data_IF_281236449764
#
_entry.id   IF_281236449764
#
_cell.length_a   1.000
_cell.length_b   1.000
_cell.length_c   1.000
_cell.angle_alpha   90.00
_cell.angle_beta   90.00
_cell.angle_gamma   90.00
#
_symmetry.space_group_name_H-M   'P 1'
#
loop_
_entity.id
_entity.type
_entity.pdbx_description
1 polymer ?
#
# COMPACT_ATOMS: atom_id res chain seq x y z
N UNK A 1 3.28 -41.57 -9.96
CA UNK A 1 3.79 -42.74 -10.65
C UNK A 1 3.13 -43.63 -11.40
N UNK A 2 3.62 -43.63 -12.46
CA UNK A 2 2.83 -44.65 -13.42
C UNK A 2 2.85 -46.25 -13.63
N UNK A 3 1.69 -47.09 -13.37
CA UNK A 3 2.38 -48.56 -14.07
C UNK A 3 1.93 -48.53 -15.32
N UNK A 4 3.20 -49.58 -15.99
CA UNK A 4 3.43 -49.49 -17.42
C UNK A 4 2.92 -50.85 -17.68
N UNK A 5 2.77 -51.29 -18.84
CA UNK A 5 2.39 -52.28 -19.68
C UNK A 5 3.96 -53.27 -19.72
N UNK A 6 3.77 -54.26 -19.18
CA UNK A 6 4.63 -55.80 -18.74
C UNK A 6 5.23 -55.78 -17.57
N UNK A 7 4.90 -55.68 -16.50
CA UNK A 7 5.41 -56.15 -14.72
C UNK A 7 4.85 -57.38 -14.97
N UNK A 8 6.36 -58.16 -15.76
CA UNK A 8 5.98 -59.80 -15.11
C UNK A 8 6.28 -60.36 -13.57
N UNK A 9 7.21 -59.05 -13.22
CA UNK A 9 7.11 -59.81 -11.80
C UNK A 9 7.17 -58.38 -10.96
N UNK A 10 6.42 -58.02 -10.10
CA UNK A 10 6.34 -57.34 -9.23
C UNK A 10 4.57 -57.32 -7.95
N UNK A 11 5.17 -57.90 -6.85
CA UNK A 11 4.75 -57.79 -5.93
C UNK A 11 2.89 -57.35 -5.53
N UNK A 12 2.20 -58.83 -5.21
CA UNK A 12 0.72 -58.93 -4.91
C UNK A 12 -0.20 -57.89 -3.98
N UNK A 13 0.72 -56.68 -3.66
CA UNK A 13 0.61 -55.38 -2.44
C UNK A 13 1.22 -54.06 -3.29
N UNK A 14 0.56 -53.40 -3.82
CA UNK A 14 0.93 -52.27 -4.70
C UNK A 14 0.23 -50.70 -3.52
N UNK A 15 -0.21 -51.20 -2.03
CA UNK A 15 -0.79 -50.15 -1.17
C UNK A 15 -0.05 -49.03 -0.67
N UNK A 16 -0.06 -47.80 -0.76
CA UNK A 16 0.52 -46.72 0.10
C UNK A 16 1.72 -46.37 -0.88
N UNK A 17 1.52 -45.95 -2.17
CA UNK A 17 2.43 -45.37 -2.84
C UNK A 17 1.73 -44.31 -3.59
N UNK A 18 2.68 -43.90 -4.33
CA UNK A 18 2.19 -42.27 -5.15
C UNK A 18 1.82 -43.01 -6.88
N UNK A 19 0.50 -44.18 -6.99
CA UNK A 19 0.20 -44.28 -8.46
C UNK A 19 -0.68 -43.54 -8.68
N UNK A 20 -0.95 -42.95 -9.76
CA UNK A 20 -1.67 -41.92 -10.48
C UNK A 20 -2.61 -42.45 -11.54
N UNK A 21 -1.92 -43.11 -11.96
CA UNK A 21 -2.27 -43.85 -13.58
C UNK A 21 -1.86 -44.95 -13.85
N UNK A 22 -2.64 -45.88 -14.42
CA UNK A 22 -2.53 -47.17 -15.01
C UNK A 22 -2.84 -47.41 -16.43
N UNK A 23 -2.18 -47.95 -17.07
CA UNK A 23 -1.90 -47.78 -18.23
C UNK A 23 -3.10 -48.80 -18.86
N UNK A 24 -3.63 -49.21 -19.93
CA UNK A 24 -4.46 -50.33 -20.28
C UNK A 24 -4.05 -51.31 -20.31
N UNK A 25 -4.35 -52.58 -20.03
CA UNK A 25 -3.40 -53.58 -19.71
C UNK A 25 -2.25 -54.16 -18.78
N UNK A 26 -2.22 -52.79 -18.28
CA UNK A 26 -1.13 -53.41 -17.12
C UNK A 26 -0.86 -54.31 -16.54
N UNK A 27 -1.96 -55.27 -16.34
CA UNK A 27 -2.13 -56.39 -15.55
C UNK A 27 -2.55 -57.45 -16.38
N UNK A 28 -1.99 -57.08 -17.82
CA UNK A 28 -2.09 -58.28 -18.71
C UNK A 28 -1.14 -59.37 -18.48
N UNK A 29 -1.27 -60.61 -18.63
CA UNK A 29 -0.65 -62.02 -18.53
C UNK A 29 -0.80 -62.21 -16.75
N UNK A 30 -1.01 -61.67 -15.80
CA UNK A 30 -1.16 -61.52 -14.57
C UNK A 30 -2.50 -62.81 -14.18
N UNK A 31 -3.17 -63.60 -15.11
CA UNK A 31 -4.47 -64.52 -14.93
C UNK A 31 -3.72 -65.27 -13.27
N UNK A 32 -3.32 -65.69 -12.79
CA UNK A 32 -3.13 -66.44 -11.36
C UNK A 32 -3.26 -65.81 -10.57
N UNK A 33 -3.53 -63.96 -11.08
CA UNK A 33 -3.02 -63.05 -9.71
C UNK A 33 -4.76 -63.01 -8.76
N UNK A 34 -4.72 -63.87 -7.34
CA UNK A 34 -5.74 -63.80 -6.46
C UNK A 34 -6.23 -62.65 -5.88
N UNK A 35 -5.42 -61.68 -5.42
CA UNK A 35 -5.86 -60.51 -4.80
C UNK A 35 -4.48 -59.18 -4.78
N UNK A 36 -5.17 -58.37 -5.15
CA UNK A 36 -5.00 -56.94 -5.97
C UNK A 36 -5.21 -55.54 -4.54
N UNK A 37 -4.33 -54.95 -4.12
CA UNK A 37 -4.03 -53.81 -3.14
C UNK A 37 -3.54 -52.92 -3.78
N UNK A 38 -4.38 -51.81 -4.15
CA UNK A 38 -4.03 -50.54 -4.68
C UNK A 38 -4.76 -49.60 -3.60
N UNK A 39 -4.58 -49.83 -2.13
CA UNK A 39 -5.02 -49.19 -0.87
C UNK A 39 -4.36 -47.43 -1.43
N UNK A 40 -4.63 -46.63 -0.67
CA UNK A 40 -3.67 -45.36 -0.23
C UNK A 40 -2.77 -44.47 -1.24
N UNK A 41 -3.20 -44.73 -2.51
CA UNK A 41 -2.69 -44.18 -3.65
C UNK A 41 -3.83 -43.12 -4.46
N UNK A 42 -2.72 -42.58 -5.09
CA UNK A 42 -3.67 -40.92 -6.27
C UNK A 42 -4.52 -41.32 -7.39
N UNK A 43 -5.16 -42.64 -7.54
CA UNK A 43 -5.77 -43.14 -8.49
C UNK A 43 -6.92 -42.00 -8.80
N UNK A 44 -7.38 -41.69 -9.86
CA UNK A 44 -8.50 -41.06 -10.11
C UNK A 44 -8.96 -41.51 -11.12
N UNK A 45 -8.07 -41.89 -12.52
CA UNK A 45 -8.52 -42.27 -13.57
C UNK A 45 -8.94 -43.98 -13.76
N UNK A 46 -10.22 -44.57 -13.82
CA UNK A 46 -10.38 -45.92 -13.84
C UNK A 46 -11.12 -46.55 -14.93
N UNK A 47 -10.85 -47.26 -15.51
CA UNK A 47 -11.67 -47.80 -16.94
C UNK A 47 -11.54 -49.46 -16.82
N UNK A 48 -12.12 -49.97 -17.48
CA UNK A 48 -12.18 -51.10 -17.50
C UNK A 48 -10.73 -51.82 -18.14
N UNK A 49 -10.72 -51.24 -19.31
CA UNK A 49 -8.88 -51.92 -19.84
C UNK A 49 -8.10 -51.56 -18.74
N UNK A 50 -7.91 -51.30 -17.65
CA UNK A 50 -6.89 -51.79 -16.91
C UNK A 50 -6.92 -53.23 -16.16
N UNK A 51 -8.28 -53.37 -16.32
CA UNK A 51 -8.17 -54.81 -15.49
C UNK A 51 -8.13 -56.43 -16.37
N UNK A 52 -8.20 -55.65 -18.00
CA UNK A 52 -8.02 -57.17 -18.48
C UNK A 52 -6.90 -57.88 -18.20
N UNK A 53 -7.29 -59.41 -18.21
CA UNK A 53 -6.37 -60.49 -17.69
C UNK A 53 -6.74 -60.88 -16.46
N UNK A 54 -7.33 -59.90 -15.56
CA UNK A 54 -7.14 -60.54 -13.81
C UNK A 54 -8.33 -61.64 -13.71
N UNK A 55 -8.54 -62.29 -14.56
CA UNK A 55 -9.44 -63.53 -14.68
C UNK A 55 -10.05 -63.89 -13.00
N UNK A 56 -9.45 -64.28 -12.71
CA UNK A 56 -8.59 -65.31 -11.18
C UNK A 56 -9.02 -64.21 -10.54
N UNK A 57 -8.71 -63.08 -10.25
CA UNK A 57 -8.62 -62.04 -9.05
C UNK A 57 -10.20 -62.27 -7.94
N UNK A 58 -9.57 -62.54 -7.19
CA UNK A 58 -10.86 -62.75 -5.76
C UNK A 58 -11.06 -61.80 -5.09
N UNK A 59 -10.23 -60.39 -4.87
CA UNK A 59 -10.13 -59.35 -3.56
C UNK A 59 -9.59 -58.79 -5.07
N UNK A 60 -10.13 -57.13 -4.68
CA UNK A 60 -9.74 -55.98 -5.13
C UNK A 60 -9.92 -55.23 -4.12
N UNK A 61 -8.89 -54.35 -3.84
CA UNK A 61 -8.71 -53.07 -3.00
C UNK A 61 -8.02 -51.77 -3.24
N UNK A 62 -9.46 -50.85 -3.86
CA UNK A 62 -9.16 -49.75 -4.09
C UNK A 62 -9.30 -48.28 -2.90
N UNK A 63 -9.95 -48.57 -1.79
CA UNK A 63 -9.85 -47.62 -1.13
C UNK A 63 -8.68 -46.66 -0.57
N UNK A 64 -9.13 -45.53 -0.36
CA UNK A 64 -8.33 -44.34 -0.11
C UNK A 64 -7.44 -43.98 -1.40
N UNK A 65 -8.12 -43.71 -2.21
CA UNK A 65 -7.81 -43.27 -3.90
C UNK A 65 -8.73 -41.75 -4.23
N UNK A 66 -8.67 -41.33 -4.81
CA UNK A 66 -9.52 -40.15 -5.10
C UNK A 66 -10.34 -39.61 -5.68
N UNK A 67 -11.07 -41.16 -6.79
CA UNK A 67 -11.65 -41.06 -7.14
C UNK A 67 -13.40 -41.07 -6.26
N UNK A 68 -14.20 -40.43 -7.26
CA UNK A 68 -15.50 -39.79 -6.64
C UNK A 68 -16.31 -40.68 -7.50
N UNK A 69 -15.99 -41.43 -8.07
CA UNK A 69 -17.18 -42.15 -8.64
C UNK A 69 -16.61 -43.44 -9.68
N UNK A 70 -17.64 -44.29 -9.90
CA UNK A 70 -17.18 -45.30 -10.68
C UNK A 70 -17.82 -45.73 -12.10
N UNK A 71 -17.18 -45.80 -13.31
CA UNK A 71 -17.88 -45.99 -14.54
C UNK A 71 -19.15 -47.26 -14.56
N UNK A 72 -19.95 -47.14 -14.98
CA UNK A 72 -20.18 -48.29 -15.34
C UNK A 72 -19.87 -49.95 -16.04
N UNK A 73 -19.84 -50.75 -15.58
CA UNK A 73 -18.80 -51.78 -16.18
C UNK A 73 -17.43 -51.71 -16.32
N UNK A 74 -16.71 -50.89 -15.19
CA UNK A 74 -15.23 -51.03 -14.74
C UNK A 74 -14.67 -52.12 -14.30
N UNK A 75 -15.75 -53.38 -13.94
CA UNK A 75 -15.30 -54.32 -13.18
C UNK A 75 -15.68 -55.62 -14.03
N UNK A 76 -16.31 -55.44 -15.84
CA UNK A 76 -16.45 -56.39 -15.99
C UNK A 76 -15.61 -57.58 -16.48
N UNK A 77 -14.61 -57.23 -16.18
CA UNK A 77 -13.24 -58.14 -16.78
C UNK A 77 -12.59 -59.33 -15.36
N UNK A 78 -13.84 -58.64 -14.47
CA UNK A 78 -13.10 -59.56 -13.30
C UNK A 78 -13.85 -60.78 -12.86
N UNK A 79 -13.94 -61.48 -13.41
CA UNK A 79 -14.74 -62.68 -13.39
C UNK A 79 -15.11 -63.62 -12.65
N UNK A 80 -14.04 -63.37 -11.76
CA UNK A 80 -13.98 -64.53 -10.37
C UNK A 80 -13.96 -63.48 -9.36
N UNK A 81 -13.94 -62.39 -9.38
CA UNK A 81 -13.89 -61.69 -7.94
C UNK A 81 -15.00 -61.89 -6.49
N UNK A 82 -14.72 -61.58 -5.32
CA UNK A 82 -15.50 -62.17 -4.63
C UNK A 82 -15.17 -60.98 -3.51
N UNK A 83 -14.53 -60.10 -3.41
CA UNK A 83 -14.73 -59.27 -2.28
C UNK A 83 -14.14 -57.92 -3.09
N UNK A 84 -14.93 -56.92 -2.62
CA UNK A 84 -14.22 -55.48 -3.46
C UNK A 84 -14.47 -54.54 -2.11
N UNK A 85 -13.60 -53.53 -2.02
CA UNK A 85 -13.31 -52.32 -1.58
C UNK A 85 -12.91 -50.98 -1.99
N UNK A 86 -13.41 -50.05 -1.93
CA UNK A 86 -13.44 -48.52 -2.77
C UNK A 86 -14.37 -47.81 -2.14
N UNK A 87 -13.64 -47.91 -0.76
CA UNK A 87 -13.98 -46.81 0.04
C UNK A 87 -12.99 -45.22 -0.16
N UNK A 88 -13.76 -44.14 -0.74
CA UNK A 88 -12.95 -42.77 -0.55
C UNK A 88 -13.70 -41.51 0.14
N UNK A 89 -12.64 -40.43 0.20
CA UNK A 89 -13.10 -39.67 1.39
C UNK A 89 -14.02 -38.96 0.04
N UNK A 90 -14.23 -38.76 -1.17
CA UNK A 90 -15.06 -38.45 -1.82
C UNK A 90 -15.89 -38.94 -2.74
N UNK A 91 -16.19 -39.94 -2.21
CA UNK A 91 -17.34 -40.81 -2.93
C UNK A 91 -18.44 -40.79 -2.78
N UNK A 92 -19.45 -40.60 -4.33
CA UNK A 92 -20.64 -39.79 -4.45
C UNK A 92 -21.34 -41.23 -4.58
N UNK A 93 -22.38 -41.65 -3.62
CA UNK A 93 -23.37 -42.71 -3.30
C UNK A 93 -24.35 -41.88 -4.68
N UNK A 94 -24.46 -41.49 -6.32
CA UNK A 94 -25.67 -41.41 -6.36
C UNK A 94 -26.11 -41.99 -7.38
N UNK A 95 -26.96 -41.74 -8.23
CA UNK A 95 -27.64 -42.88 -9.40
C UNK A 95 -25.87 -43.12 -10.27
N UNK A 96 -24.86 -43.02 -10.88
CA UNK A 96 -23.77 -43.51 -11.46
C UNK A 96 -23.50 -44.65 -10.73
N UNK A 97 -23.77 -44.91 -9.29
CA UNK A 97 -23.12 -46.15 -8.95
C UNK A 97 -24.47 -47.27 -8.37
N UNK A 98 -25.44 -47.31 -8.95
CA UNK A 98 -26.33 -48.01 -9.05
C UNK A 98 -25.69 -49.42 -9.46
N UNK A 99 -24.84 -49.43 -10.68
CA UNK A 99 -24.88 -50.87 -11.29
C UNK A 99 -23.95 -51.49 -10.75
N UNK A 100 -23.36 -50.63 -9.18
CA UNK A 100 -22.22 -51.74 -8.30
C UNK A 100 -23.84 -52.30 -7.61
N UNK A 101 -24.08 -52.30 -6.98
CA UNK A 101 -25.26 -53.26 -6.23
C UNK A 101 -26.09 -54.24 -7.10
N UNK A 102 -26.52 -53.81 -8.53
CA UNK A 102 -26.91 -54.95 -8.91
C UNK A 102 -25.78 -56.00 -9.57
N UNK A 103 -24.75 -55.18 -10.12
CA UNK A 103 -23.83 -56.07 -10.64
C UNK A 103 -22.85 -56.79 -9.23
N UNK A 104 -22.73 -56.37 -7.86
CA UNK A 104 -22.06 -57.23 -6.54
C UNK A 104 -23.52 -58.20 -6.62
N UNK A 105 -25.05 -58.61 -6.38
CA UNK A 105 -25.39 -59.36 -6.63
C UNK A 105 -25.46 -59.82 -7.07
N UNK A 106 -25.77 -60.00 -8.67
CA UNK A 106 -25.57 -60.81 -9.93
C UNK A 106 -24.06 -61.64 -9.88
N UNK A 107 -23.12 -60.98 -9.23
CA UNK A 107 -21.62 -61.56 -9.38
C UNK A 107 -21.67 -62.25 -7.47
N UNK A 108 -22.28 -62.21 -7.10
CA UNK A 108 -21.70 -62.67 -5.69
C UNK A 108 -21.05 -62.12 -5.15
N UNK A 109 -20.39 -60.56 -5.26
CA UNK A 109 -19.28 -59.83 -4.70
C UNK A 109 -19.93 -59.65 -3.66
N UNK A 110 -18.92 -59.53 -2.85
CA UNK A 110 -19.31 -58.66 -1.09
C UNK A 110 -18.01 -56.97 -0.99
N UNK A 111 -19.19 -56.25 -1.02
CA UNK A 111 -18.75 -55.07 -0.47
C UNK A 111 -18.33 -55.23 0.85
N UNK A 112 -17.09 -54.39 1.35
CA UNK A 112 -16.34 -53.99 2.09
C UNK A 112 -17.62 -53.58 3.37
N UNK A 113 -17.57 -53.72 4.24
CA UNK A 113 -18.75 -52.87 5.38
C UNK A 113 -17.89 -51.35 5.64
N UNK A 114 -16.81 -51.11 5.21
CA UNK A 114 -15.94 -49.72 5.72
C UNK A 114 -16.32 -49.01 3.85
N UNK A 115 -16.83 -49.51 3.29
CA UNK A 115 -17.28 -48.63 2.23
C UNK A 115 -18.46 -47.94 2.37
N UNK A 116 -18.39 -46.34 2.85
CA UNK A 116 -19.25 -45.57 3.19
C UNK A 116 -19.11 -44.26 2.23
N UNK A 117 -20.47 -43.93 2.05
CA UNK A 117 -20.81 -43.17 1.20
C UNK A 117 -20.12 -41.65 1.83
N UNK A 118 -19.26 -40.96 1.30
CA UNK A 118 -19.20 -39.90 1.19
C UNK A 118 -19.95 -38.28 1.08
N UNK A 119 -20.78 -38.52 0.18
CA UNK A 119 -21.47 -37.90 -0.33
C UNK A 119 -22.92 -38.22 -0.96
N UNK A 120 -24.06 -38.16 -1.28
CA UNK A 120 -24.71 -36.87 -0.92
C UNK A 120 -25.27 -36.28 0.63
N UNK A 121 -25.09 -35.54 1.32
CA UNK A 121 -25.31 -34.80 2.89
C UNK A 121 -26.45 -36.03 3.25
N UNK A 122 -27.20 -36.47 2.61
CA UNK A 122 -28.53 -37.35 3.18
C UNK A 122 -27.99 -38.62 3.16
N UNK A 123 -26.63 -39.50 2.28
CA UNK A 123 -26.72 -40.56 2.76
C UNK A 123 -24.99 -40.73 3.30
N UNK A 124 -24.63 -39.58 3.84
CA UNK A 124 -23.13 -39.57 4.31
C UNK A 124 -22.91 -40.21 5.60
N UNK A 125 -21.66 -40.82 5.63
CA UNK A 125 -21.67 -42.22 6.49
C UNK A 125 -22.34 -43.61 6.42
N UNK A 126 -23.13 -44.00 5.46
CA UNK A 126 -23.77 -44.74 5.17
C UNK A 126 -23.20 -45.76 4.76
N UNK A 127 -23.01 -47.16 5.14
CA UNK A 127 -22.32 -48.31 4.22
C UNK A 127 -22.78 -48.55 3.04
N UNK A 128 -22.39 -48.75 2.42
CA UNK A 128 -22.89 -48.71 1.19
C UNK A 128 -23.64 -49.96 0.62
N UNK A 129 -22.61 -51.32 0.85
CA UNK A 129 -23.63 -52.29 1.14
C UNK A 129 -25.18 -52.40 1.64
N UNK A 130 -25.50 -51.72 2.51
CA UNK A 130 -26.76 -51.90 2.88
C UNK A 130 -27.81 -50.22 2.21
N UNK A 131 -27.30 -49.81 1.00
CA UNK A 131 -28.64 -48.96 0.33
C UNK A 131 -28.99 -50.04 -0.20
N UNK A 132 -30.26 -49.26 -1.03
CA UNK A 132 -31.40 -49.60 -1.98
C UNK A 132 -30.80 -49.14 -3.04
N UNK A 133 -31.53 -49.45 -4.08
CA UNK A 133 -31.56 -48.83 -5.50
C UNK A 133 -32.30 -47.45 -5.59
N UNK A 134 -33.53 -47.47 -5.18
CA UNK A 134 -33.74 -46.12 -4.67
C UNK A 134 -33.62 -44.73 -4.39
N UNK A 135 -32.23 -45.52 -3.42
CA UNK A 135 -32.11 -44.05 -2.16
C UNK A 135 -30.91 -43.62 -3.09
N UNK A 136 -29.99 -44.47 -4.48
CA UNK A 136 -29.48 -43.95 -5.23
C UNK A 136 -29.65 -42.65 -6.02
N UNK A 137 -30.07 -41.42 -6.05
CA UNK A 137 -30.74 -40.81 -7.14
C UNK A 137 -29.84 -39.90 -7.51
N UNK A 138 -30.09 -39.14 -8.79
CA UNK A 138 -29.14 -38.28 -9.62
C UNK A 138 -29.97 -36.99 -9.42
N UNK A 139 -31.79 -37.14 -9.41
CA UNK A 139 -32.66 -35.80 -9.43
C UNK A 139 -32.43 -35.30 -7.78
N UNK A 140 -31.88 -33.96 -7.86
CA UNK A 140 -32.23 -33.19 -6.63
C UNK A 140 -31.26 -31.93 -7.40
N UNK A 141 -30.37 -31.42 -6.01
CA UNK A 141 -28.85 -30.18 -5.96
C UNK A 141 -28.04 -30.96 -5.77
N UNK A 142 -27.34 -30.50 -6.94
CA UNK A 142 -25.59 -31.23 -7.61
C UNK A 142 -24.56 -30.77 -6.15
N UNK A 143 -24.27 -32.08 -5.41
CA UNK A 143 -23.50 -31.72 -4.64
C UNK A 143 -22.45 -32.38 -5.20
N UNK A 144 -21.24 -31.37 -4.83
CA UNK A 144 -19.84 -31.97 -5.82
C UNK A 144 -18.84 -31.85 -4.12
N UNK A 145 -17.65 -32.77 -4.24
CA UNK A 145 -16.95 -32.96 -2.77
C UNK A 145 -15.88 -31.75 -3.17
N UNK A 146 -15.77 -31.37 -4.02
CA UNK A 146 -14.91 -30.18 -4.43
C UNK A 146 -15.85 -29.36 -5.55
N UNK A 147 -15.75 -27.97 -5.18
CA UNK A 147 -16.49 -26.85 -5.39
C UNK A 147 -15.62 -25.76 -5.86
N UNK A 148 -14.34 -24.67 -5.65
CA UNK A 148 -14.37 -23.66 -5.47
C UNK A 148 -14.02 -22.45 -6.95
N UNK A 149 -13.93 -21.47 -6.30
CA UNK A 149 -13.99 -20.37 -7.66
C UNK A 149 -12.85 -19.31 -6.79
N UNK A 150 -11.96 -18.76 -7.55
CA UNK A 150 -10.78 -18.16 -7.03
C UNK A 150 -11.07 -16.54 -8.04
N UNK A 151 -10.95 -15.29 -7.23
CA UNK A 151 -11.53 -15.16 -5.81
C UNK A 151 -12.28 -15.60 -5.86
N UNK A 152 -13.08 -15.72 -4.48
CA UNK A 152 -14.03 -16.56 -3.88
C UNK A 152 -14.49 -15.21 -2.83
N UNK A 153 -13.80 -14.37 -2.87
CA UNK A 153 -14.73 -12.68 -2.09
C UNK A 153 -14.65 -11.88 -3.26
N UNK A 154 -15.58 -10.57 -2.51
CA UNK A 154 -15.84 -9.06 -3.74
C UNK A 154 -14.00 -8.65 -3.80
N UNK A 155 -14.59 -8.90 -5.01
CA UNK A 155 -13.12 -7.93 -5.44
C UNK A 155 -13.06 -6.09 -5.86
N UNK A 156 -12.26 -5.41 -5.62
CA UNK A 156 -12.14 -3.85 -5.39
C UNK A 156 -11.16 -3.90 -6.74
N UNK A 157 -11.66 -3.91 -7.64
CA UNK A 157 -10.13 -3.43 -8.81
C UNK A 157 -10.38 -2.17 -9.76
N UNK A 158 -9.29 -1.98 -9.92
CA UNK A 158 -8.97 -0.52 -11.15
C UNK A 158 -9.56 -0.64 -12.22
N UNK A 159 -10.15 0.34 -13.08
CA UNK A 159 -9.88 0.54 -14.53
C UNK A 159 -8.51 -0.17 -15.13
N UNK A 160 -8.61 -1.21 -16.08
CA UNK A 160 -6.95 -1.63 -16.42
C UNK A 160 -6.21 -2.66 -16.08
N UNK A 161 -6.52 -2.68 -14.42
CA UNK A 161 -6.16 -4.02 -13.88
C UNK A 161 -6.52 -5.29 -14.49
N UNK A 162 -5.43 -6.15 -14.54
CA UNK A 162 -6.00 -7.92 -15.01
C UNK A 162 -6.53 -8.80 -13.53
N UNK A 163 -7.38 -9.69 -14.09
CA UNK A 163 -7.69 -10.27 -12.84
C UNK A 163 -8.56 -11.89 -13.36
N UNK A 164 -7.61 -12.32 -13.24
CA UNK A 164 -7.79 -14.44 -13.49
C UNK A 164 -8.54 -14.34 -12.53
N UNK A 165 -9.97 -15.49 -12.96
CA UNK A 165 -10.79 -16.23 -12.42
C UNK A 165 -10.27 -17.76 -13.00
N UNK A 166 -10.55 -18.80 -11.73
CA UNK A 166 -10.22 -20.15 -11.59
C UNK A 166 -11.47 -20.55 -11.18
N UNK A 167 -12.08 -21.56 -11.77
CA UNK A 167 -13.33 -22.58 -11.43
C UNK A 167 -13.09 -24.02 -11.24
N UNK A 168 -12.75 -24.31 -10.48
CA UNK A 168 -12.50 -26.01 -10.09
C UNK A 168 -13.45 -27.06 -9.48
N UNK A 169 -13.95 -27.45 -9.87
CA UNK A 169 -14.60 -28.80 -9.15
C UNK A 169 -14.22 -30.07 -9.63
N UNK A 170 -15.63 -30.50 -9.13
CA UNK A 170 -15.27 -32.42 -9.15
C UNK A 170 -15.75 -32.91 -10.78
N UNK A 171 -15.22 -33.64 -11.39
CA UNK A 171 -15.50 -34.22 -12.48
C UNK A 171 -16.53 -35.45 -12.33
N UNK A 172 -17.64 -35.65 -12.91
CA UNK A 172 -18.51 -36.74 -12.66
C UNK A 172 -18.07 -37.45 -13.93
N UNK A 173 -18.66 -37.36 -14.62
CA UNK A 173 -18.73 -37.76 -16.55
C UNK A 173 -17.86 -36.86 -17.48
N UNK A 174 -18.23 -37.32 -18.36
CA UNK A 174 -18.35 -36.43 -19.77
C UNK A 174 -19.47 -35.41 -19.99
N UNK A 175 -20.52 -35.10 -19.49
CA UNK A 175 -21.28 -34.16 -19.17
C UNK A 175 -21.26 -33.14 -18.43
N UNK A 176 -20.27 -33.19 -17.83
CA UNK A 176 -19.61 -31.82 -16.94
C UNK A 176 -19.31 -30.86 -17.32
N UNK A 177 -19.68 -30.06 -17.18
CA UNK A 177 -19.58 -28.59 -18.29
C UNK A 177 -19.03 -27.29 -16.96
N UNK A 178 -18.16 -26.64 -17.58
CA UNK A 178 -17.97 -25.59 -16.37
C UNK A 178 -18.18 -24.16 -17.71
N UNK A 179 -19.46 -22.85 -17.22
CA UNK A 179 -19.86 -21.93 -17.51
C UNK A 179 -19.46 -20.91 -17.04
N UNK A 180 -19.13 -19.83 -17.52
CA UNK A 180 -19.14 -18.56 -16.72
C UNK A 180 -20.17 -17.14 -17.54
N UNK A 181 -20.53 -16.46 -16.16
CA UNK A 181 -21.52 -15.66 -16.48
C UNK A 181 -20.97 -14.66 -15.46
N UNK A 182 -21.82 -13.42 -16.49
CA UNK A 182 -21.62 -12.14 -16.04
C UNK A 182 -23.03 -11.06 -15.70
N UNK A 183 -23.62 -11.19 -14.92
CA UNK A 183 -25.08 -10.58 -14.68
C UNK A 183 -26.10 -11.03 -15.57
N UNK A 184 -25.93 -12.71 -15.24
CA UNK A 184 -26.81 -13.62 -15.39
C UNK A 184 -26.64 -13.88 -17.24
N UNK A 185 -25.59 -13.30 -18.27
CA UNK A 185 -25.28 -13.92 -19.29
C UNK A 185 -23.84 -14.76 -19.37
N UNK A 186 -23.99 -15.26 -20.00
CA UNK A 186 -23.31 -16.22 -20.71
C UNK A 186 -21.55 -15.39 -21.21
N UNK A 187 -20.81 -15.75 -20.85
CA UNK A 187 -19.45 -14.79 -21.03
C UNK A 187 -18.69 -15.81 -21.98
N UNK A 188 -18.41 -15.63 -23.43
CA UNK A 188 -16.97 -16.39 -24.14
C UNK A 188 -16.13 -15.26 -24.33
N UNK A 189 -14.80 -15.99 -25.02
CA UNK A 189 -13.78 -15.46 -25.25
C UNK A 189 -13.84 -14.03 -26.08
N UNK A 190 -14.08 -12.58 -25.89
CA UNK A 190 -14.15 -11.53 -26.27
C UNK A 190 -12.64 -10.97 -26.56
N UNK A 191 -11.56 -10.61 -27.41
CA UNK A 191 -10.47 -9.75 -27.75
C UNK A 191 -10.96 -8.27 -27.45
N UNK A 192 -11.81 -7.85 -28.17
CA UNK A 192 -12.47 -6.43 -28.00
C UNK A 192 -12.85 -5.71 -26.22
N UNK A 193 -13.36 -6.70 -25.50
CA UNK A 193 -13.29 -6.28 -24.12
C UNK A 193 -12.61 -7.00 -23.35
N UNK A 194 -11.51 -8.08 -23.88
CA UNK A 194 -9.84 -8.38 -22.69
C UNK A 194 -10.39 -9.41 -22.14
N UNK A 195 -11.66 -9.83 -22.17
CA UNK A 195 -11.89 -11.23 -22.13
C UNK A 195 -11.74 -12.30 -22.39
N UNK A 196 -10.74 -13.55 -21.89
CA UNK A 196 -10.34 -14.71 -22.63
C UNK A 196 -10.85 -15.73 -21.77
N UNK A 197 -11.80 -16.60 -22.31
CA UNK A 197 -12.14 -18.34 -21.39
C UNK A 197 -11.46 -19.24 -22.00
N UNK A 198 -10.45 -20.00 -21.32
CA UNK A 198 -9.69 -21.06 -22.02
C UNK A 198 -10.48 -22.37 -21.98
N UNK A 199 -9.74 -23.22 -22.60
CA UNK A 199 -10.38 -24.50 -22.14
C UNK A 199 -10.56 -25.17 -21.25
N UNK A 200 -11.41 -26.28 -21.50
CA UNK A 200 -11.61 -26.54 -20.02
C UNK A 200 -10.24 -28.23 -19.67
N UNK A 201 -9.89 -27.56 -18.52
CA UNK A 201 -8.89 -28.78 -17.83
C UNK A 201 -9.36 -29.67 -16.93
N UNK A 202 -9.37 -31.14 -17.93
CA UNK A 202 -9.54 -32.32 -16.41
C UNK A 202 -8.10 -32.62 -16.20
N UNK A 203 -8.58 -32.58 -14.88
CA UNK A 203 -6.78 -33.73 -13.76
C UNK A 203 -7.58 -34.55 -12.93
N UNK A 204 -6.66 -35.56 -13.96
CA UNK A 204 -6.63 -37.17 -13.30
C UNK A 204 -8.25 -38.25 -13.43
N UNK A 205 -8.63 -37.34 -13.85
CA UNK A 205 -10.22 -37.88 -14.41
C UNK A 205 -11.54 -37.34 -12.77
N UNK A 206 -10.85 -36.36 -11.86
CA UNK A 206 -11.66 -36.21 -10.32
C UNK A 206 -11.81 -34.84 -10.49
N UNK A 207 -11.06 -34.00 -11.59
CA UNK A 207 -11.23 -32.62 -11.16
C UNK A 207 -11.40 -32.08 -12.53
N UNK A 208 -12.45 -30.96 -12.72
CA UNK A 208 -12.23 -29.82 -13.92
C UNK A 208 -12.09 -28.66 -13.48
N UNK A 209 -11.80 -28.02 -13.87
CA UNK A 209 -11.28 -26.66 -13.77
C UNK A 209 -11.12 -25.90 -15.21
N UNK A 210 -11.59 -24.89 -14.99
CA UNK A 210 -11.60 -23.39 -16.29
C UNK A 210 -11.85 -22.16 -16.09
N UNK A 211 -10.89 -21.53 -16.85
CA UNK A 211 -10.05 -20.58 -16.37
C UNK A 211 -10.80 -19.09 -17.11
N UNK A 212 -11.06 -18.07 -16.71
CA UNK A 212 -11.09 -16.68 -17.33
C UNK A 212 -10.50 -15.49 -16.66
N UNK A 213 -9.99 -15.47 -18.01
CA UNK A 213 -8.96 -13.42 -17.71
C UNK A 213 -9.45 -12.24 -18.32
N UNK A 214 -9.71 -11.79 -17.29
CA UNK A 214 -10.05 -10.57 -17.70
C UNK A 214 -8.74 -9.45 -17.76
N UNK A 215 -8.48 -9.32 -19.00
CA UNK A 215 -7.10 -8.43 -19.49
C UNK A 215 -6.39 -7.27 -18.95
N UNK A 216 -7.74 -6.76 -19.41
CA UNK A 216 -7.52 -5.35 -19.02
C UNK A 216 -9.22 -4.50 -18.76
N UNK A 217 -9.59 -4.30 -17.31
CA UNK A 217 -10.94 -4.32 -16.93
C UNK A 217 -11.60 -3.15 -17.20
N UNK A 218 -12.63 -2.72 -17.76
CA UNK A 218 -13.68 -1.78 -17.96
C UNK A 218 -14.00 -1.90 -16.69
N UNK A 219 -15.42 -0.73 -16.88
CA UNK A 219 -16.32 -0.02 -15.79
C UNK A 219 -17.37 -1.00 -15.93
N UNK A 220 -17.27 -1.37 -17.22
CA UNK A 220 -19.03 -2.26 -17.44
C UNK A 220 -18.69 -3.62 -16.71
N UNK A 221 -17.52 -3.89 -16.63
CA UNK A 221 -16.83 -5.29 -15.62
C UNK A 221 -17.65 -5.06 -14.16
N UNK A 222 -18.38 -4.36 -13.93
CA UNK A 222 -18.71 -4.15 -12.92
C UNK A 222 -20.45 -4.95 -12.42
N UNK A 223 -20.04 -6.22 -11.55
CA UNK A 223 -21.09 -6.90 -11.76
C UNK A 223 -21.35 -8.13 -10.57
N UNK A 224 -21.63 -9.04 -10.87
CA UNK A 224 -21.90 -10.11 -10.43
C UNK A 224 -21.36 -11.67 -11.61
N UNK A 225 -20.35 -11.54 -11.37
CA UNK A 225 -19.66 -12.83 -11.85
C UNK A 225 -19.87 -14.33 -11.20
N UNK A 226 -20.58 -15.00 -12.16
CA UNK A 226 -21.07 -16.65 -11.72
C UNK A 226 -19.87 -17.70 -12.75
N UNK A 227 -19.50 -18.77 -11.65
CA UNK A 227 -18.88 -19.94 -12.21
C UNK A 227 -20.71 -20.88 -11.96
N UNK A 228 -20.70 -21.33 -13.13
CA UNK A 228 -22.10 -22.62 -13.40
C UNK A 228 -21.29 -23.61 -13.66
N UNK A 229 -21.53 -25.01 -12.82
CA UNK A 229 -20.90 -26.02 -12.97
C UNK A 229 -22.06 -26.56 -13.26
N UNK A 230 -22.50 -27.55 -14.75
CA UNK A 230 -23.45 -28.32 -14.95
C UNK A 230 -23.19 -29.80 -15.25
N UNK A 231 -24.15 -30.77 -15.34
CA UNK A 231 -24.28 -31.96 -15.86
C UNK A 231 -25.53 -32.38 -16.62
N UNK A 232 -25.69 -33.19 -16.98
CA UNK A 232 -26.84 -33.60 -17.42
C UNK A 232 -28.19 -33.92 -16.60
N UNK A 233 -27.94 -34.08 -15.20
CA UNK A 233 -28.67 -34.07 -13.64
C UNK A 233 -28.86 -32.77 -13.39
N UNK A 234 -27.96 -31.54 -13.22
CA UNK A 234 -28.58 -30.67 -12.19
C UNK A 234 -27.28 -29.73 -12.66
N UNK A 235 -26.90 -28.63 -11.97
CA UNK A 235 -26.51 -27.34 -12.08
C UNK A 235 -25.96 -26.98 -10.69
N UNK A 236 -25.15 -26.18 -10.48
CA UNK A 236 -24.40 -25.64 -9.21
C UNK A 236 -23.40 -24.71 -9.46
N UNK A 237 -24.00 -22.88 -8.83
CA UNK A 237 -23.11 -22.30 -9.36
C UNK A 237 -22.35 -21.71 -7.89
N UNK A 238 -21.59 -20.79 -7.50
CA UNK A 238 -20.98 -19.74 -7.17
C UNK A 238 -20.47 -18.44 -8.06
N UNK A 239 -20.80 -17.16 -6.98
CA UNK A 239 -20.74 -15.89 -7.36
C UNK A 239 -19.54 -15.01 -6.75
N UNK A 240 -19.24 -14.23 -7.24
CA UNK A 240 -18.28 -13.06 -6.84
C UNK A 240 -18.78 -11.81 -7.52
N UNK A 241 -18.31 -10.93 -6.38
CA UNK A 241 -19.29 -9.39 -6.86
C UNK A 241 -17.93 -8.77 -7.42
N UNK A 242 -17.91 -8.00 -8.79
CA UNK A 242 -16.69 -7.18 -8.71
C UNK A 242 -16.71 -5.67 -8.77
N UNK A 243 -16.08 -4.68 -8.29
CA UNK A 243 -16.40 -3.02 -8.11
C UNK A 243 -15.15 -2.61 -9.00
N UNK A 244 -15.72 -2.14 -10.00
CA UNK A 244 -14.33 -1.40 -10.92
C UNK A 244 -14.59 -0.43 -10.22
N UNK A 245 -13.19 0.84 -10.12
CA UNK A 245 -12.74 2.27 -9.93
C UNK A 245 -12.37 2.94 -10.62
N UNK A 246 -12.69 3.89 -11.19
CA UNK A 246 -12.14 4.98 -12.00
C UNK A 246 -11.28 5.49 -11.77
N UNK A 247 -10.05 5.14 -12.34
CA UNK A 247 -8.55 5.89 -11.53
C UNK A 247 -7.45 6.65 -12.85
N UNK A 248 -8.90 7.65 -13.11
CA UNK A 248 -8.14 8.43 -14.02
C UNK A 248 -8.03 9.69 -12.93
N UNK A 249 -8.07 10.10 -11.94
CA UNK A 249 -8.26 11.21 -11.05
C UNK A 249 -6.66 10.71 -11.00
N UNK A 250 -5.51 12.75 -11.65
CA UNK A 250 -4.04 12.27 -11.10
C UNK A 250 -4.06 12.45 -9.17
N UNK A 251 -2.91 12.08 -9.13
CA UNK A 251 -2.46 11.87 -7.09
C UNK A 251 -1.10 12.84 -7.10
N UNK A 252 -1.31 13.66 -6.35
CA UNK A 252 0.29 14.07 -5.82
C UNK A 252 0.57 13.06 -4.92
N UNK A 253 2.20 12.55 -5.52
CA UNK A 253 3.15 11.88 -4.61
C UNK A 253 3.28 11.98 -2.92
N UNK A 254 3.36 10.95 -2.72
CA UNK A 254 3.92 10.83 -1.14
C UNK A 254 5.21 12.02 -0.96
N UNK A 255 5.32 12.89 -0.49
CA UNK A 255 6.26 13.47 0.22
C UNK A 255 7.12 13.75 1.54
N UNK A 256 8.23 14.03 1.54
CA UNK A 256 8.76 14.04 3.11
C UNK A 256 9.44 15.96 2.99
N UNK A 257 8.89 16.56 3.72
CA UNK A 257 9.31 18.28 3.93
C UNK A 257 9.80 18.43 4.96
N UNK A 258 11.01 19.03 5.30
CA UNK A 258 12.11 19.43 6.59
C UNK A 258 12.06 20.17 6.06
N UNK A 259 11.23 21.56 7.05
CA UNK A 259 11.65 23.17 6.95
C UNK A 259 11.80 23.52 8.22
N UNK A 260 12.16 24.93 8.33
CA UNK A 260 12.25 24.99 9.48
C UNK A 260 11.14 25.31 11.08
N UNK A 261 10.01 24.58 10.32
CA UNK A 261 8.38 24.89 11.20
C UNK A 261 8.49 23.18 11.79
N UNK A 262 9.73 22.44 11.56
CA UNK A 262 9.69 20.64 11.26
C UNK A 262 9.68 19.77 10.04
N UNK A 263 9.35 18.80 10.39
CA UNK A 263 9.60 17.41 9.74
C UNK A 263 8.41 16.93 9.80
N UNK A 264 7.00 17.42 8.16
CA UNK A 264 6.06 16.70 7.49
C UNK A 264 6.11 15.72 6.65
N UNK A 265 5.47 14.88 6.61
CA UNK A 265 5.18 13.62 6.35
C UNK A 265 4.18 13.34 5.15
N UNK A 266 3.94 14.15 4.46
CA UNK A 266 2.50 14.28 3.42
C UNK A 266 2.08 12.93 2.79
N UNK A 267 0.81 12.40 2.88
CA UNK A 267 0.48 10.99 2.14
C UNK A 267 -0.23 11.38 0.71
N UNK A 268 0.02 9.99 -0.16
CA UNK A 268 -0.14 10.15 -1.01
C UNK A 268 -1.81 10.80 -1.42
N UNK A 269 -1.94 11.95 -1.79
CA UNK A 269 -3.07 13.04 -1.77
C UNK A 269 -3.93 13.16 -3.47
N UNK A 270 -5.02 12.82 -3.47
CA UNK A 270 -6.37 12.78 -4.45
C UNK A 270 -5.86 14.10 -4.61
N UNK A 271 -6.14 13.84 -6.70
CA UNK A 271 -5.89 15.95 -6.97
C UNK A 271 -7.34 16.43 -6.73
N UNK A 272 -7.08 17.79 -6.07
CA UNK A 272 -8.10 18.77 -5.86
C UNK A 272 -8.30 19.18 -4.54
N UNK A 273 -7.49 18.50 -3.43
CA UNK A 273 -7.88 18.29 -1.92
C UNK A 273 -6.71 18.87 -1.40
N UNK A 274 -7.18 19.07 -0.57
CA UNK A 274 -6.32 19.98 0.62
C UNK A 274 -5.76 19.03 1.21
N UNK A 275 -4.59 18.27 1.31
CA UNK A 275 -4.09 17.30 3.03
C UNK A 275 -3.70 18.19 4.08
N UNK A 276 -3.99 18.38 4.89
CA UNK A 276 -3.50 18.64 6.53
C UNK A 276 -2.72 17.94 7.80
N UNK A 277 -1.91 18.69 7.71
CA UNK A 277 -1.09 17.74 8.95
C UNK A 277 -0.95 18.42 10.15
N UNK A 278 -1.26 17.54 11.41
CA UNK A 278 -1.25 18.60 12.59
C UNK A 278 0.34 19.27 12.56
N UNK A 279 0.75 19.83 13.42
CA UNK A 279 2.79 20.21 13.73
C UNK A 279 2.38 19.48 15.09
N UNK A 280 3.76 18.77 14.41
CA UNK A 280 4.07 17.73 15.42
C UNK A 280 4.54 18.60 17.29
N UNK A 281 4.26 18.42 18.28
CA UNK A 281 4.39 18.84 19.59
C UNK A 281 5.04 17.78 20.71
N UNK A 282 6.39 17.87 20.54
CA UNK A 282 7.13 17.55 22.08
C UNK A 282 7.20 18.53 22.67
N UNK A 283 6.98 18.29 24.14
CA UNK A 283 6.46 17.74 25.13
C UNK A 283 6.15 18.72 26.23
N UNK A 284 5.16 18.35 26.82
CA UNK A 284 4.80 17.62 28.43
C UNK A 284 3.81 18.44 28.95
N UNK A 285 2.07 17.94 28.47
CA UNK A 285 1.40 18.02 30.15
C UNK A 285 0.24 17.19 29.53
N UNK A 286 0.06 16.26 30.28
CA UNK A 286 -1.23 15.30 30.45
C UNK A 286 -2.46 15.06 29.94
N UNK A 287 -3.39 14.85 29.23
CA UNK A 287 -4.48 14.49 28.76
C UNK A 287 -5.20 15.23 30.12
N UNK A 288 -5.74 16.30 29.50
CA UNK A 288 -7.28 17.26 30.25
C UNK A 288 -7.81 17.83 28.58
N UNK A 289 -9.10 16.79 28.84
CA UNK A 289 -10.10 17.17 28.24
C UNK A 289 -10.46 18.93 28.77
N UNK A 290 -10.53 19.85 27.66
CA UNK A 290 -11.37 21.01 27.71
C UNK A 290 -11.50 22.08 26.10
N UNK A 291 -11.85 22.15 25.35
CA UNK A 291 -12.74 23.44 24.81
C UNK A 291 -11.77 23.92 23.96
N UNK A 292 -11.76 23.41 22.65
CA UNK A 292 -12.09 24.18 21.33
C UNK A 292 -10.87 25.03 20.87
N UNK A 293 -9.50 24.89 21.72
CA UNK A 293 -8.84 25.42 20.73
C UNK A 293 -8.34 24.49 19.44
N UNK A 294 -8.56 25.02 18.40
CA UNK A 294 -7.99 24.59 16.82
C UNK A 294 -6.84 24.22 16.59
N UNK A 295 -6.52 23.09 16.45
CA UNK A 295 -5.70 22.19 16.13
C UNK A 295 -4.78 22.91 15.40
N UNK A 296 -3.51 23.86 16.00
CA UNK A 296 -2.43 24.10 14.55
C UNK A 296 -1.63 23.05 13.40
N UNK A 297 -2.70 23.20 12.09
CA UNK A 297 -2.31 22.45 11.17
C UNK A 297 -1.91 23.07 10.04
N UNK A 298 -0.37 22.18 9.86
CA UNK A 298 0.07 22.74 8.25
C UNK A 298 -0.55 22.29 7.22
N UNK A 299 -0.66 22.85 5.98
CA UNK A 299 -1.51 22.30 4.54
C UNK A 299 -0.57 22.17 3.53
N UNK A 300 -0.98 21.47 2.35
CA UNK A 300 -0.74 21.36 1.32
C UNK A 300 -1.86 21.18 0.13
N UNK A 301 -1.65 22.31 -0.40
CA UNK A 301 -2.84 21.78 -1.71
C UNK A 301 -2.35 21.17 -3.33
N UNK A 302 -2.77 20.00 -3.11
CA UNK A 302 -3.09 19.00 -4.00
C UNK A 302 -3.50 19.52 -5.60
N UNK A 303 -3.16 19.91 -6.52
CA UNK A 303 -3.97 20.68 -8.16
C UNK A 303 -4.32 19.45 -8.79
N UNK A 304 -5.03 19.92 -9.72
CA UNK A 304 -6.26 18.93 -10.52
C UNK A 304 -4.94 18.01 -11.38
N UNK A 305 -4.06 18.36 -11.85
CA UNK A 305 -2.86 17.87 -12.67
C UNK A 305 -1.87 16.69 -11.56
N UNK A 306 -2.30 16.44 -10.84
CA UNK A 306 -1.46 15.49 -9.09
C UNK A 306 -0.09 16.32 -8.60
N UNK A 307 0.51 17.64 -8.84
CA UNK A 307 1.43 18.27 -8.32
C UNK A 307 0.41 19.11 -7.37
N UNK A 308 2.00 18.95 -6.18
CA UNK A 308 1.87 19.41 -4.91
C UNK A 308 2.13 21.41 -5.52
N UNK A 309 1.22 21.98 -5.14
CA UNK A 309 1.03 23.00 -5.61
C UNK A 309 1.53 24.12 -4.04
N UNK A 310 0.36 24.77 -3.65
CA UNK A 310 0.57 25.44 -2.30
C UNK A 310 0.31 25.05 -1.22
N UNK A 311 1.11 25.85 -0.18
CA UNK A 311 1.92 24.73 0.85
C UNK A 311 1.68 26.40 1.77
N UNK A 312 1.04 25.70 3.33
CA UNK A 312 1.25 26.82 4.28
C UNK A 312 1.61 25.90 5.65
N UNK A 313 2.38 26.53 5.93
CA UNK A 313 3.53 26.11 8.03
C UNK A 313 3.23 27.44 8.44
N UNK A 314 2.83 28.46 8.18
CA UNK A 314 2.75 29.64 9.55
C UNK A 314 1.91 29.46 10.60
N UNK A 315 1.06 28.50 10.40
CA UNK A 315 0.18 28.11 12.00
C UNK A 315 0.81 27.61 12.83
N UNK A 316 2.40 26.71 12.12
CA UNK A 316 3.11 25.43 13.56
C UNK A 316 4.65 26.54 13.92
N UNK A 317 4.45 26.27 14.97
CA UNK A 317 5.51 26.93 15.73
C UNK A 317 7.07 26.33 15.05
N UNK A 318 8.25 26.97 15.35
CA UNK A 318 9.33 27.18 14.75
C UNK A 318 10.02 25.96 15.42
N UNK A 319 10.62 24.80 14.94
CA UNK A 319 11.30 24.02 15.23
C UNK A 319 12.31 23.89 16.19
N UNK A 320 13.31 24.86 16.03
CA UNK A 320 14.04 25.17 16.99
C UNK A 320 14.01 26.03 17.95
N UNK A 321 14.10 25.87 19.30
CA UNK A 321 13.99 26.68 20.39
C UNK A 321 14.77 28.13 20.32
N UNK A 322 15.32 28.09 19.66
CA UNK A 322 16.33 29.63 19.90
C UNK A 322 15.38 30.38 18.83
N UNK A 323 14.22 29.89 17.83
CA UNK A 323 13.86 30.57 16.68
C UNK A 323 12.56 30.93 17.21
N UNK A 324 12.14 30.23 18.22
CA UNK A 324 10.62 30.43 18.53
C UNK A 324 10.80 31.64 19.56
N UNK A 325 12.43 31.40 20.69
CA UNK A 325 12.00 32.38 21.73
C UNK A 325 12.03 33.86 20.57
N UNK A 326 13.01 34.04 19.95
CA UNK A 326 13.78 35.22 18.80
C UNK A 326 11.88 35.47 18.36
N UNK A 327 11.38 34.78 17.67
CA UNK A 327 10.21 35.18 17.44
C UNK A 327 9.07 35.91 18.63
N UNK A 328 8.83 35.13 20.06
CA UNK A 328 8.06 35.86 20.32
C UNK A 328 9.30 37.05 21.47
N UNK A 329 10.13 37.57 20.98
CA UNK A 329 10.42 38.44 21.51
C UNK A 329 10.65 39.50 21.09
N UNK A 330 10.41 39.24 19.29
CA UNK A 330 10.25 40.49 18.10
C UNK A 330 8.69 41.37 17.82
N UNK A 331 7.56 40.18 18.96
CA UNK A 331 6.63 40.15 18.57
C UNK A 331 5.99 41.33 19.90
N UNK A 332 6.60 41.25 21.06
CA UNK A 332 6.85 42.47 22.24
C UNK A 332 6.33 43.91 21.40
N UNK A 333 5.52 44.30 22.49
CA UNK A 333 5.56 45.96 22.05
C UNK A 333 6.45 46.27 23.15
N UNK A 334 7.45 47.60 22.25
CA UNK A 334 8.83 48.34 22.64
C UNK A 334 8.24 49.65 22.81
N UNK A 335 8.55 50.08 24.02
CA UNK A 335 8.37 51.66 24.66
C UNK A 335 9.47 52.13 25.33
N UNK A 336 9.26 53.65 25.45
CA UNK A 336 10.64 54.10 25.99
C UNK A 336 11.03 53.41 27.01
N UNK A 337 9.72 52.98 28.78
CA UNK A 337 10.24 52.94 29.29
C UNK A 337 10.79 51.12 29.92
N UNK A 338 10.69 50.43 28.48
CA UNK A 338 10.83 49.27 28.55
C UNK A 338 12.27 48.58 27.54
N UNK A 339 12.13 49.56 26.81
CA UNK A 339 13.81 49.58 25.73
C UNK A 339 14.81 49.07 26.70
N UNK A 340 15.50 49.61 27.78
CA UNK A 340 16.54 49.94 28.06
C UNK A 340 16.77 47.95 28.28
N UNK A 341 15.55 47.53 29.44
CA UNK A 341 15.64 46.21 30.09
C UNK A 341 15.56 44.99 28.59
N UNK A 342 14.54 45.68 28.26
CA UNK A 342 14.87 44.32 26.79
C UNK A 342 15.73 44.32 25.92
N UNK A 343 16.35 45.21 25.68
CA UNK A 343 17.78 45.43 24.94
C UNK A 343 19.30 44.84 25.95
N UNK A 344 18.70 44.96 27.05
CA UNK A 344 19.79 43.79 28.15
C UNK A 344 19.51 42.49 28.24
N UNK A 345 18.23 41.90 28.08
CA UNK A 345 17.67 40.53 27.87
C UNK A 345 18.43 39.76 26.43
N UNK A 346 17.73 41.04 25.52
CA UNK A 346 18.71 40.64 23.97
C UNK A 346 19.91 40.68 24.12
N UNK A 347 20.54 41.12 24.37
CA UNK A 347 22.37 41.23 24.78
C UNK A 347 22.61 39.88 25.44
N UNK A 348 21.99 39.35 26.35
CA UNK A 348 22.23 38.18 27.48
C UNK A 348 21.73 36.90 26.08
N UNK A 349 20.92 37.09 25.73
CA UNK A 349 20.50 36.11 25.05
C UNK A 349 21.40 35.84 23.75
N UNK A 350 21.76 36.65 23.25
CA UNK A 350 23.04 36.69 21.78
C UNK A 350 24.50 36.45 22.41
N UNK A 351 24.68 36.25 23.86
CA UNK A 351 25.93 35.46 24.11
C UNK A 351 26.28 34.36 23.95
N UNK A 352 25.33 33.63 23.32
CA UNK A 352 25.53 31.93 22.86
C UNK A 352 25.50 31.93 21.28
N UNK A 353 25.25 33.19 20.81
CA UNK A 353 25.15 33.44 19.12
C UNK A 353 25.53 32.14 18.16
N UNK A 354 26.89 32.24 19.23
CA UNK A 354 27.62 30.79 17.81
C UNK A 354 26.66 29.40 17.57
N UNK A 355 25.25 29.35 18.45
CA UNK A 355 24.25 28.37 18.39
C UNK A 355 23.32 28.41 17.15
N UNK A 356 23.49 29.57 16.69
CA UNK A 356 22.20 30.11 15.89
C UNK A 356 22.04 29.79 14.75
N UNK A 357 21.29 28.97 14.01
CA UNK A 357 21.26 27.75 12.93
C UNK A 357 20.28 27.95 12.00
N UNK A 358 19.62 28.68 12.09
CA UNK A 358 18.19 29.34 11.62
C UNK A 358 18.99 30.62 10.94
N UNK A 359 18.75 30.97 9.49
CA UNK A 359 19.06 32.82 9.37
C UNK A 359 18.00 33.20 9.99
N UNK A 360 16.37 32.97 9.96
CA UNK A 360 15.29 33.92 10.49
C UNK A 360 15.96 34.58 12.01
N UNK A 361 16.77 33.50 12.59
CA UNK A 361 17.41 34.33 14.27
C UNK A 361 18.29 35.45 14.04
N UNK A 362 18.49 35.62 12.47
CA UNK A 362 19.08 36.77 12.51
C UNK A 362 18.49 37.89 12.01
N UNK A 363 17.32 37.73 11.18
CA UNK A 363 16.58 38.87 10.93
C UNK A 363 15.93 39.17 11.68
N UNK A 364 15.11 38.45 12.78
CA UNK A 364 14.23 38.93 13.67
C UNK A 364 15.05 39.89 14.86
N UNK A 365 16.35 39.21 14.96
CA UNK A 365 17.72 40.22 15.72
C UNK A 365 17.45 41.51 15.05
N UNK A 366 17.90 41.81 13.37
CA UNK A 366 17.87 42.85 12.62
C UNK A 366 16.44 43.74 12.77
N UNK A 367 15.52 43.27 12.86
CA UNK A 367 14.24 43.61 13.32
C UNK A 367 13.76 44.79 14.33
N UNK A 368 14.11 43.82 15.57
CA UNK A 368 14.56 44.10 16.93
C UNK A 368 15.68 45.22 16.82
N UNK A 369 16.83 45.53 16.23
CA UNK A 369 17.59 46.38 16.85
C UNK A 369 16.90 47.54 15.98
N UNK A 370 16.52 47.50 14.64
CA UNK A 370 15.98 48.74 14.04
C UNK A 370 14.85 49.59 15.18
N UNK A 371 14.12 48.50 15.70
CA UNK A 371 13.13 48.95 16.90
C UNK A 371 13.60 49.45 18.07
N UNK A 372 14.65 49.41 18.36
CA UNK A 372 15.41 49.91 19.37
C UNK A 372 16.02 51.14 19.42
N UNK A 373 16.67 51.25 18.42
CA UNK A 373 17.27 52.93 17.36
C UNK A 373 16.10 53.53 17.77
N UNK A 374 15.04 53.64 17.34
CA UNK A 374 13.91 54.34 17.43
C UNK A 374 13.28 55.14 18.64
N UNK A 375 14.16 54.44 19.97
CA UNK A 375 14.03 54.99 21.29
C UNK A 375 15.09 55.36 21.96
N UNK A 376 15.89 55.32 20.78
CA UNK A 376 17.38 56.43 21.46
C UNK A 376 17.40 57.49 21.71
N UNK A 377 16.39 58.39 21.72
CA UNK A 377 16.29 59.67 22.06
C UNK A 377 15.59 60.05 23.08
N UNK A 378 15.53 58.43 24.31
CA UNK A 378 14.97 59.14 25.96
C UNK A 378 15.78 58.18 26.40
N UNK A 379 16.94 57.20 26.20
CA UNK A 379 17.58 56.04 27.00
C UNK A 379 19.05 56.48 26.15
N UNK A 380 19.74 57.58 26.29
CA UNK A 380 20.49 57.01 25.06
C UNK A 380 22.04 56.65 24.91
N UNK A 381 22.52 56.43 26.41
CA UNK A 381 24.08 55.46 26.14
C UNK A 381 24.17 54.48 26.36
N UNK A 382 23.10 53.89 27.75
CA UNK A 382 23.21 52.58 27.56
C UNK A 382 22.91 51.89 26.76
N UNK A 383 21.73 52.01 25.86
CA UNK A 383 21.32 51.43 25.06
C UNK A 383 21.58 51.39 24.06
N UNK A 384 22.76 52.05 23.40
CA UNK A 384 23.89 52.15 22.80
C UNK A 384 24.95 50.78 22.98
N UNK A 385 25.21 50.90 24.02
CA UNK A 385 26.37 49.77 24.13
C UNK A 385 25.72 48.83 24.33
N UNK A 386 24.54 48.52 24.39
CA UNK A 386 23.71 47.13 24.30
C UNK A 386 23.25 46.86 22.77
N UNK A 387 23.16 47.79 22.02
CA UNK A 387 23.50 47.43 20.11
C UNK A 387 24.80 46.74 19.72
N UNK A 388 25.59 47.58 20.51
CA UNK A 388 26.47 47.48 19.56
C UNK A 388 27.49 45.79 20.38
N UNK A 389 26.57 45.44 21.78
CA UNK A 389 27.03 44.12 22.31
C UNK A 389 26.48 43.29 21.40
N UNK A 390 25.15 43.14 21.05
CA UNK A 390 24.63 42.37 20.38
C UNK A 390 24.80 42.18 18.89
N UNK A 391 25.11 43.41 18.24
CA UNK A 391 25.65 43.14 16.46
C UNK A 391 27.21 42.29 16.90
N UNK A 392 28.20 43.01 17.76
CA UNK A 392 29.68 41.88 18.53
C UNK A 392 29.50 41.02 18.14
N UNK A 393 28.29 40.11 19.56
CA UNK A 393 27.63 38.70 19.31
C UNK A 393 27.13 37.59 18.36
N UNK A 394 26.68 38.73 17.27
CA UNK A 394 26.56 38.16 15.86
C UNK A 394 27.11 37.77 15.36
N UNK A 395 28.68 38.37 14.98
CA UNK A 395 29.78 38.26 14.08
C UNK A 395 30.33 36.33 14.90
N UNK A 396 29.76 35.98 15.52
CA UNK A 396 30.26 34.91 15.96
C UNK A 396 28.78 33.47 15.00
N UNK A 397 28.34 34.08 14.80
CA UNK A 397 27.14 33.28 13.74
C UNK A 397 27.98 32.49 12.52
N UNK A 398 27.36 31.11 12.53
CA UNK A 398 28.10 30.70 11.06
C UNK A 398 27.73 31.27 10.03
N UNK A 399 29.07 31.67 8.94
CA UNK A 399 28.94 32.69 7.83
C UNK A 399 27.80 31.85 6.47
N UNK A 400 27.62 31.12 6.54
CA UNK A 400 26.65 30.88 5.75
C UNK A 400 25.46 30.83 6.40
N UNK A 401 24.63 30.63 7.71
CA UNK A 401 23.42 31.16 8.46
C UNK A 401 23.13 33.00 8.31
N UNK A 402 24.74 33.63 8.43
CA UNK A 402 24.71 35.24 7.90
C UNK A 402 24.58 35.55 6.57
N UNK A 403 25.23 34.47 5.50
CA UNK A 403 24.87 34.73 3.99
C UNK A 403 23.42 34.47 3.91
N UNK A 404 23.17 33.63 4.41
CA UNK A 404 21.48 33.64 4.06
C UNK A 404 20.23 34.44 4.60
N UNK A 405 20.74 34.62 5.75
CA UNK A 405 19.73 36.04 6.03
C UNK A 405 20.17 37.15 5.43
N UNK A 406 21.32 37.83 5.10
CA UNK A 406 21.48 38.36 4.34
C UNK A 406 20.74 38.67 2.71
N UNK A 407 21.25 37.84 2.02
CA UNK A 407 20.47 36.99 1.09
C UNK A 407 18.69 37.55 0.84
N UNK A 408 18.31 37.18 1.48
CA UNK A 408 16.68 36.95 2.38
C UNK A 408 15.90 38.45 2.39
N UNK A 409 16.70 38.68 3.31
CA UNK A 409 16.07 40.10 4.54
C UNK A 409 17.19 41.32 4.53
N UNK A 410 18.60 41.02 3.71
CA UNK A 410 19.44 42.21 3.98
C UNK A 410 19.94 42.37 5.44
N UNK A 411 19.77 41.19 6.28
CA UNK A 411 19.69 41.23 7.53
C UNK A 411 20.69 41.72 8.24
N UNK A 412 22.75 41.05 8.28
CA UNK A 412 23.40 41.57 8.39
C UNK A 412 23.76 43.51 7.54
N UNK A 413 23.59 43.79 6.51
CA UNK A 413 23.25 45.29 6.54
C UNK A 413 22.82 46.22 7.27
N UNK A 414 21.35 45.47 7.56
CA UNK A 414 20.57 46.32 8.28
C UNK A 414 21.02 46.40 10.02
N UNK A 415 21.85 45.28 10.09
CA UNK A 415 22.72 45.50 11.51
C UNK A 415 23.45 46.48 11.49
N UNK A 416 24.75 46.35 10.23
CA UNK A 416 25.38 47.52 10.40
C UNK A 416 24.90 49.04 10.47
N UNK A 417 23.71 48.95 9.53
CA UNK A 417 23.46 50.21 9.67
C UNK A 417 22.72 50.98 11.02
N UNK A 418 22.24 50.28 11.92
CA UNK A 418 22.06 50.26 12.83
C UNK A 418 23.18 50.86 14.15
N UNK A 419 23.98 49.99 14.08
CA UNK A 419 25.41 50.76 14.93
C UNK A 419 25.48 51.67 14.31
N UNK A 420 25.93 51.72 13.14
CA UNK A 420 26.19 53.30 12.18
C UNK A 420 24.72 54.57 13.10
N UNK A 421 23.69 54.10 12.97
CA UNK A 421 23.02 55.54 13.34
C UNK A 421 23.06 55.82 14.97
N UNK A 422 23.94 55.26 15.58
CA UNK A 422 24.54 55.01 16.67
C UNK A 422 25.08 56.91 17.16
N UNK A 423 26.27 56.71 16.12
CA UNK A 423 26.20 58.13 16.27
C UNK A 423 25.74 59.27 15.85
N UNK A 424 25.19 59.26 14.85
CA UNK A 424 23.82 60.42 14.85
C UNK A 424 22.71 61.01 16.01
N UNK A 425 22.85 59.76 16.55
CA UNK A 425 21.75 60.41 18.02
C UNK A 425 22.44 60.57 18.95
N UNK A 426 23.76 60.24 18.68
CA UNK A 426 25.00 60.51 20.35
C UNK A 426 25.38 61.62 20.24
N UNK A 427 25.81 62.03 18.84
CA UNK A 427 26.80 63.19 18.70
C UNK A 427 26.04 64.61 18.38
N UNK A 428 26.19 65.57 19.24
CA UNK A 428 25.54 66.50 19.46
C UNK A 428 26.33 67.78 19.53
N UNK A 429 25.63 69.28 19.53
CA UNK A 429 26.98 70.38 19.48
C UNK A 429 27.56 70.21 20.62
N UNK A 430 27.51 69.21 22.43
CA UNK A 430 28.15 69.51 23.02
C UNK A 430 29.19 68.03 22.85
N UNK A 431 28.92 67.04 22.26
CA UNK A 431 29.86 65.67 22.24
C UNK A 431 30.60 65.71 20.84
N UNK A 432 31.22 66.21 20.76
CA UNK A 432 31.99 66.25 19.50
C UNK A 432 33.03 64.75 19.07
N UNK A 433 33.34 63.61 20.13
CA UNK A 433 33.41 62.69 19.95
C UNK A 433 32.73 61.61 20.50
N UNK A 434 32.74 60.68 20.42
CA UNK A 434 31.94 59.27 20.52
C UNK A 434 33.02 57.47 19.98
N UNK A 435 33.08 57.66 21.45
CA UNK A 435 34.44 56.03 21.41
C UNK A 435 33.42 54.87 21.57
N UNK A 436 33.19 53.91 21.31
CA UNK A 436 32.25 52.67 21.72
C UNK A 436 33.10 51.82 21.34
N UNK A 437 33.70 50.42 21.96
CA UNK A 437 34.24 49.57 22.16
C UNK A 437 33.54 48.25 22.38
N UNK A 438 33.26 47.21 21.43
CA UNK A 438 32.84 45.80 21.87
C UNK A 438 33.75 44.76 21.79
N UNK A 439 34.24 43.71 21.31
CA UNK A 439 34.60 42.44 21.40
C UNK A 439 35.26 42.59 19.56
N UNK A 440 34.33 42.31 18.95
CA UNK A 440 34.05 42.54 17.48
C UNK A 440 33.96 43.78 16.52
N UNK A 441 33.75 44.81 17.71
CA UNK A 441 32.91 46.10 16.81
C UNK A 441 34.00 47.25 17.29
N UNK A 442 34.26 47.90 16.75
CA UNK A 442 34.87 49.50 17.33
C UNK A 442 34.14 50.35 16.53
N UNK A 443 33.29 51.69 16.76
CA UNK A 443 32.33 52.57 16.88
C UNK A 443 33.26 53.69 17.21
N UNK A 444 33.87 55.10 16.04
CA UNK A 444 34.57 56.14 16.29
C UNK A 444 33.54 56.97 15.51
N UNK A 445 33.18 57.94 16.27
CA UNK A 445 32.65 59.31 15.72
C UNK A 445 32.75 60.82 15.76
N UNK A 446 33.16 61.13 15.13
CA UNK A 446 33.39 62.62 14.99
C UNK A 446 32.95 63.82 14.22
N UNK A 447 32.60 64.70 15.35
CA UNK A 447 31.89 65.50 14.54
C UNK A 447 32.54 67.03 13.92
N UNK A 448 32.94 66.98 12.78
CA UNK A 448 33.87 67.53 11.99
C UNK A 448 33.24 68.82 11.42
N UNK A 449 33.21 70.07 11.65
CA UNK A 449 33.17 71.20 11.32
C UNK A 449 34.47 71.69 10.00
N UNK A 450 33.19 71.87 9.09
CA UNK A 450 34.24 72.07 7.74
C UNK A 450 35.00 73.19 7.66
N UNK A 451 35.32 73.90 8.64
CA UNK A 451 36.51 74.87 8.56
C UNK A 451 37.85 74.29 9.52
N UNK A 452 37.45 73.19 9.74
CA UNK A 452 38.61 72.49 11.19
C UNK A 452 39.02 71.49 10.55
N UNK A 453 38.29 70.94 8.99
CA UNK A 453 39.25 69.85 8.15
C UNK A 453 40.31 70.22 7.91
N UNK A 454 41.67 69.49 8.31
CA UNK A 454 42.67 69.73 7.43
C UNK A 454 43.03 68.44 6.24
N UNK A 455 42.43 67.79 6.29
CA UNK A 455 42.33 66.54 5.18
C UNK A 455 41.67 66.48 3.50
N UNK A 456 42.49 66.38 3.37
CA UNK A 456 41.77 65.98 1.64
C UNK A 456 40.76 65.20 1.68
N UNK A 457 39.75 65.51 1.11
CA UNK A 457 38.11 64.49 0.66
C UNK A 457 38.13 64.31 -0.85
N UNK A 458 37.80 63.41 -1.56
CA UNK A 458 38.17 62.44 -2.53
C UNK A 458 36.26 62.36 -2.98
N UNK A 459 36.07 63.32 -4.12
CA UNK A 459 34.64 63.44 -4.31
C UNK A 459 34.36 62.79 -5.74
N UNK A 460 33.47 61.74 -6.05
CA UNK A 460 33.36 61.31 -7.51
C UNK A 460 31.86 62.06 -7.51
N UNK A 461 31.65 62.59 -8.85
CA UNK A 461 30.88 63.28 -9.30
C UNK A 461 30.27 62.85 -10.51
N UNK A 462 29.04 62.56 -10.29
CA UNK A 462 28.38 61.94 -11.80
C UNK A 462 27.70 63.46 -12.60
N UNK A 463 28.11 63.62 -13.40
CA UNK A 463 27.84 64.53 -14.25
C UNK A 463 26.69 64.55 -15.01
N UNK A 464 25.30 64.20 -14.53
CA UNK A 464 24.27 64.80 -15.12
C UNK A 464 24.08 65.52 -16.31
N UNK A 465 23.37 64.85 -17.44
CA UNK A 465 23.57 65.41 -18.65
C UNK A 465 22.60 66.32 -18.31
N UNK A 466 22.58 67.84 -18.94
CA UNK A 466 21.88 68.95 -18.87
C UNK A 466 21.05 68.60 -20.64
N UNK A 467 19.69 68.71 -20.45
CA UNK A 467 18.80 69.57 -21.41
C UNK A 467 17.10 68.90 -20.51
N UNK A 468 16.84 70.62 -20.49
CA UNK A 468 15.25 69.93 -20.27
C UNK A 468 14.91 70.35 -21.71
N UNK A 469 14.03 69.82 -22.19
CA UNK A 469 13.16 70.17 -23.08
C UNK A 469 12.49 69.01 -23.94
N UNK A 470 11.02 68.33 -23.77
CA UNK A 470 10.35 67.78 -24.87
C UNK A 470 10.71 66.86 -25.57
N UNK A 471 9.88 65.25 -24.97
CA UNK A 471 9.03 65.02 -26.23
C UNK A 471 7.95 63.59 -25.71
N UNK A 472 6.63 64.32 -25.86
CA UNK A 472 6.14 63.21 -26.13
C UNK A 472 6.10 61.68 -26.95
N UNK A 473 5.44 60.44 -26.55
CA UNK A 473 5.21 59.36 -27.12
C UNK A 473 6.17 58.19 -28.07
N UNK A 474 5.63 57.09 -27.16
CA UNK A 474 6.42 56.13 -28.13
C UNK A 474 7.81 55.35 -28.02
N UNK A 475 8.05 54.03 -27.80
CA UNK A 475 7.25 52.76 -27.54
C UNK A 475 7.04 52.50 -26.22
#
# INVERSE_FOLDING_TARGET
MTIEFALQSISRDLKNNLISNIESGAFYGLSELKRLDLSNNRIGCLTPEIFVGLKNLHKLNLSGNIFSSLMNGLFSELLALKALHFYTDSLICDCNLKWILYWATNSSVRISEETVCAFPRSLQGTSFRNLKENQLICAGPLELPLFELIPSQKQVVFHGDRLPFQCTATYLDITTQVHWYHDGRLVETDDERGMFVEETIIHDCCLVTRELILSSIDIDATGMWECMVSNSYGSISKQVEIVVLETAIPYCPAERIINNKGDFRWPKTVAGVTAYHSCFQHSLRSASFLNGEEELKAWRNCNRTGWWAKEDYSKCPYSQEITQILHAFSQRHLNATNALEFSHQLAAFTRDAAKFADKEDIIYLAYMLEKLILHMEEVKEQLADAVIEIASNLMLVDDHVLWMAQRDKKACARIVQCVARISNQTLSSNTQVVSKVSLNIALEAFWIKPFIFLGMTCIAFQKLPANPDRSKLSI
#
